data_IF_551768555577
#
_entry.id   IF_551768555577
#
_cell.length_a   1.000
_cell.length_b   1.000
_cell.length_c   1.000
_cell.angle_alpha   90.00
_cell.angle_beta   90.00
_cell.angle_gamma   90.00
#
_symmetry.space_group_name_H-M   'P 1'
#
loop_
_entity.id
_entity.type
_entity.pdbx_description
1 polymer ?
#
# COMPACT_ATOMS: atom_id res chain seq x y z
N UNK A 1 57.29 -27.77 -8.39
CA UNK A 1 55.66 -28.19 -7.92
C UNK A 1 55.24 -27.22 -7.28
N UNK A 2 53.84 -26.88 -8.42
CA UNK A 2 53.23 -25.48 -8.60
C UNK A 2 52.45 -25.65 -6.99
N UNK A 3 52.61 -24.55 -6.50
CA UNK A 3 51.54 -24.23 -5.01
C UNK A 3 50.18 -23.74 -5.88
N UNK A 4 48.91 -24.45 -5.58
CA UNK A 4 47.83 -23.93 -5.85
C UNK A 4 47.03 -22.91 -4.89
N UNK A 5 46.85 -22.32 -5.39
CA UNK A 5 46.01 -20.91 -4.85
C UNK A 5 44.94 -21.09 -4.96
N UNK A 6 43.88 -21.54 -2.96
CA UNK A 6 42.69 -21.61 -2.80
C UNK A 6 42.16 -20.12 -3.29
N UNK A 7 41.44 -19.94 -4.37
CA UNK A 7 40.21 -19.07 -4.57
C UNK A 7 38.94 -19.09 -3.75
N UNK A 8 38.92 -18.46 -2.21
CA UNK A 8 38.00 -18.11 -1.70
C UNK A 8 37.51 -17.53 -2.25
N UNK A 9 36.31 -18.07 -3.05
CA UNK A 9 34.89 -16.79 -3.98
C UNK A 9 34.04 -16.41 -2.26
N UNK A 10 34.40 -15.49 -2.54
CA UNK A 10 33.24 -14.72 -1.61
C UNK A 10 32.01 -14.58 -2.55
N UNK A 11 30.81 -15.22 -2.35
CA UNK A 11 29.81 -14.80 -2.99
C UNK A 11 28.85 -14.31 -2.26
N UNK A 12 28.59 -13.30 -2.62
CA UNK A 12 27.89 -12.05 -2.21
C UNK A 12 26.55 -13.06 -1.70
N UNK A 13 25.99 -12.61 -0.44
CA UNK A 13 24.74 -12.95 0.06
C UNK A 13 23.54 -11.78 -0.45
N UNK A 14 23.08 -12.07 -1.99
CA UNK A 14 22.11 -11.47 -2.77
C UNK A 14 20.93 -11.53 -1.66
N UNK A 15 20.74 -10.53 -0.69
CA UNK A 15 19.40 -10.45 0.45
C UNK A 15 18.14 -10.10 -0.91
N UNK A 16 17.19 -10.82 -1.51
CA UNK A 16 16.26 -10.82 -2.04
C UNK A 16 14.63 -10.09 -1.34
N UNK A 17 14.61 -9.00 -1.40
CA UNK A 17 13.66 -8.11 -0.60
C UNK A 17 12.44 -9.08 -1.34
N UNK A 18 11.51 -9.87 -0.69
CA UNK A 18 10.19 -10.33 -0.80
C UNK A 18 9.43 -9.70 -1.23
N UNK A 19 8.92 -9.36 -1.86
CA UNK A 19 7.78 -8.55 -2.78
C UNK A 19 6.16 -8.64 -1.81
N UNK A 20 6.20 -7.88 -0.89
CA UNK A 20 4.40 -7.74 -0.79
C UNK A 20 4.04 -6.79 -1.17
N UNK A 21 2.75 -7.27 -1.87
CA UNK A 21 1.92 -6.51 -2.61
C UNK A 21 0.70 -6.62 -1.69
N UNK A 22 0.14 -5.72 -2.98
CA UNK A 22 -1.43 -5.57 -2.32
C UNK A 22 -2.61 -5.94 -3.42
N UNK A 23 -3.82 -6.70 -2.84
CA UNK A 23 -4.26 -7.16 -4.08
C UNK A 23 -5.90 -6.24 -3.43
N UNK A 24 -6.33 -6.49 -4.14
CA UNK A 24 -7.80 -6.32 -4.49
C UNK A 24 -8.39 -5.25 -3.67
N UNK A 25 -7.11 -3.55 -3.95
CA UNK A 25 -7.70 -2.19 -2.86
C UNK A 25 -9.32 -2.29 -3.26
N UNK A 26 -10.75 -1.58 -2.20
CA UNK A 26 -11.81 -1.74 -2.41
C UNK A 26 -11.72 -0.48 -1.66
N UNK A 27 -12.97 0.25 -2.48
CA UNK A 27 -13.73 1.21 -1.94
C UNK A 27 -15.36 0.86 -1.68
N UNK A 28 -15.51 1.29 -0.23
CA UNK A 28 -17.39 0.85 -0.34
C UNK A 28 -17.23 -0.71 -0.53
N UNK A 29 -16.24 -1.93 -0.24
CA UNK A 29 -16.32 -3.10 -0.89
C UNK A 29 -16.40 -3.39 -2.13
N UNK A 30 -16.35 -2.34 -2.97
CA UNK A 30 -16.74 -2.21 -4.56
C UNK A 30 -14.87 -1.94 -5.42
N UNK A 31 -14.52 -2.56 -5.94
CA UNK A 31 -13.34 -2.03 -7.18
C UNK A 31 -14.07 -0.79 -7.87
N UNK A 32 -13.12 0.05 -7.89
CA UNK A 32 -13.78 0.89 -8.99
C UNK A 32 -15.07 1.78 -8.81
N UNK A 33 -15.77 1.84 -7.62
CA UNK A 33 -17.31 2.17 -7.76
C UNK A 33 -17.54 3.48 -8.21
N UNK A 34 -18.43 3.30 -8.78
CA UNK A 34 -18.98 5.28 -9.38
C UNK A 34 -20.55 4.97 -8.87
N UNK A 35 -20.74 6.57 -8.49
CA UNK A 35 -21.67 6.47 -7.64
C UNK A 35 -21.69 6.95 -6.49
N UNK A 36 -21.11 6.67 -5.29
CA UNK A 36 -21.00 6.43 -3.99
C UNK A 36 -21.98 7.54 -3.40
N UNK A 37 -23.01 7.05 -3.02
CA UNK A 37 -23.99 7.73 -1.89
C UNK A 37 -23.21 8.33 -0.47
N UNK A 38 -22.45 7.84 -0.52
CA UNK A 38 -21.73 8.42 1.21
C UNK A 38 -20.22 9.60 0.52
N UNK A 39 -20.43 10.48 1.86
CA UNK A 39 -19.43 11.66 1.68
C UNK A 39 -18.17 11.05 2.42
N UNK A 40 -18.00 10.01 3.18
CA UNK A 40 -17.19 9.53 4.03
C UNK A 40 -16.64 7.83 3.37
N UNK A 41 -16.09 7.79 1.90
CA UNK A 41 -15.85 6.85 1.42
C UNK A 41 -15.05 5.92 2.16
N UNK A 42 -14.89 4.58 2.29
CA UNK A 42 -14.20 3.46 3.37
C UNK A 42 -13.42 2.74 2.58
N UNK A 43 -12.40 2.54 2.48
CA UNK A 43 -11.19 1.76 1.71
C UNK A 43 -10.92 0.60 2.36
N UNK A 44 -10.41 -0.28 1.12
CA UNK A 44 -10.02 -1.35 2.03
C UNK A 44 -9.10 -1.93 1.20
N UNK A 45 -8.12 -2.82 2.09
CA UNK A 45 -6.82 -3.70 0.80
C UNK A 45 -6.85 -4.53 2.14
N UNK A 46 -5.86 -5.56 0.68
CA UNK A 46 -5.69 -7.12 1.46
C UNK A 46 -4.28 -7.39 1.18
N UNK A 47 -3.68 -7.24 2.23
CA UNK A 47 -1.50 -7.42 1.95
C UNK A 47 -1.52 -9.46 1.61
N UNK A 48 -1.18 -8.99 0.35
CA UNK A 48 0.00 -10.69 0.20
C UNK A 48 0.98 -10.80 -0.10
N UNK A 49 1.82 -11.59 0.81
CA UNK A 49 2.84 -12.41 1.15
C UNK A 49 3.46 -13.59 0.67
N UNK A 50 4.92 -13.80 0.24
CA UNK A 50 4.97 -15.04 0.27
C UNK A 50 5.72 -15.60 1.44
N UNK A 51 5.61 -14.91 2.27
CA UNK A 51 6.26 -14.10 3.79
C UNK A 51 5.30 -14.99 5.01
N UNK A 52 5.65 -15.67 5.90
CA UNK A 52 4.37 -16.17 6.70
C UNK A 52 4.32 -15.16 8.01
N UNK A 53 3.31 -14.94 8.99
CA UNK A 53 3.88 -14.25 9.79
C UNK A 53 3.76 -12.51 9.26
N UNK A 54 3.12 -12.15 8.27
CA UNK A 54 3.23 -10.62 7.47
C UNK A 54 2.20 -10.12 8.33
N UNK A 55 2.41 -9.18 9.23
CA UNK A 55 1.29 -8.13 9.46
C UNK A 55 1.78 -7.06 9.23
N UNK A 56 0.48 -5.67 9.14
CA UNK A 56 0.68 -4.70 8.95
C UNK A 56 0.75 -4.03 10.26
N UNK A 57 1.66 -3.34 10.19
CA UNK A 57 2.12 -2.31 11.20
C UNK A 57 1.84 -0.83 11.07
N UNK A 58 1.33 -0.28 10.05
CA UNK A 58 0.95 0.61 9.66
C UNK A 58 0.29 1.01 8.39
N UNK A 59 0.13 2.20 7.67
CA UNK A 59 -0.18 2.61 6.27
C UNK A 59 -0.50 4.15 6.20
N UNK A 60 -0.33 4.88 4.80
CA UNK A 60 -0.47 6.11 4.92
C UNK A 60 -1.33 6.05 3.42
N UNK A 61 -2.92 6.47 2.88
CA UNK A 61 -3.58 6.49 2.48
C UNK A 61 -3.29 7.87 1.95
N UNK A 62 -3.49 7.96 0.08
CA UNK A 62 -3.35 8.96 -0.29
C UNK A 62 -4.39 9.17 -1.62
N UNK A 63 -5.17 10.43 -1.33
CA UNK A 63 -6.66 10.70 -2.41
C UNK A 63 -6.06 12.19 -3.27
N UNK A 64 -6.54 11.56 -4.80
CA UNK A 64 -6.34 12.60 -5.39
C UNK A 64 -7.26 13.01 -6.69
N UNK A 65 -7.47 13.98 -6.87
CA UNK A 65 -8.75 14.08 -8.36
C UNK A 65 -7.81 13.68 -9.31
N UNK A 66 -6.61 14.10 -9.78
CA UNK A 66 -6.21 13.41 -10.94
C UNK A 66 -5.08 11.98 -10.73
N UNK A 67 -5.28 10.91 -11.69
CA UNK A 67 -4.41 9.50 -11.75
C UNK A 67 -3.07 10.23 -11.76
N UNK A 68 -2.63 11.18 -11.81
CA UNK A 68 -0.83 11.41 -11.42
C UNK A 68 -0.56 12.00 -10.29
N UNK A 69 -1.49 11.82 -9.37
CA UNK A 69 -1.14 12.34 -7.92
C UNK A 69 -0.58 13.79 -7.73
N UNK A 70 -0.85 14.78 -8.79
CA UNK A 70 -0.43 15.91 -8.89
C UNK A 70 -1.57 16.85 -7.94
N UNK A 71 -2.41 16.65 -8.06
CA UNK A 71 -3.72 17.66 -6.91
C UNK A 71 -4.16 16.15 -6.12
N UNK A 72 -3.25 16.60 -4.89
CA UNK A 72 -3.76 15.33 -4.38
C UNK A 72 -4.48 16.22 -3.15
N UNK A 73 -5.65 15.57 -2.81
CA UNK A 73 -6.70 16.19 -1.76
C UNK A 73 -6.85 15.66 -0.67
N UNK A 74 -6.28 14.70 0.03
CA UNK A 74 -5.78 14.30 1.22
C UNK A 74 -4.73 12.98 1.39
N UNK A 75 -4.23 13.36 2.33
CA UNK A 75 -3.70 12.51 3.18
C UNK A 75 -3.68 12.27 4.34
N UNK A 76 -2.90 10.80 4.82
CA UNK A 76 -3.31 10.38 6.12
C UNK A 76 -1.87 10.67 7.05
N UNK A 77 -1.23 10.74 6.17
CA UNK A 77 0.04 10.40 6.86
C UNK A 77 0.87 9.07 7.21
N UNK A 78 1.60 8.92 7.89
CA UNK A 78 1.63 7.09 8.61
C UNK A 78 1.15 7.38 9.63
N UNK A 79 0.04 6.05 9.74
CA UNK A 79 -1.09 5.96 10.93
C UNK A 79 -0.37 4.38 11.37
N UNK A 80 -0.01 4.31 12.45
CA UNK A 80 0.51 3.36 13.09
C UNK A 80 -1.05 2.18 13.36
N UNK A 81 -1.46 1.52 13.04
CA UNK A 81 -2.18 -0.09 13.27
C UNK A 81 -2.17 -0.95 12.32
N UNK A 82 -2.77 -1.83 12.01
CA UNK A 82 -2.87 -3.05 11.68
C UNK A 82 -4.26 -2.63 10.97
N UNK A 83 -5.16 -1.99 11.12
CA UNK A 83 -6.39 -1.74 10.16
C UNK A 83 -6.24 -1.60 8.65
N UNK A 84 -7.13 -2.52 7.87
CA UNK A 84 -6.93 -2.55 6.68
C UNK A 84 -8.11 -2.59 6.04
N UNK A 85 -9.44 -2.49 6.91
CA UNK A 85 -10.20 -2.79 6.11
C UNK A 85 -11.48 -1.77 6.54
N UNK A 86 -12.26 -0.89 5.87
CA UNK A 86 -13.47 -0.29 6.10
C UNK A 86 -12.28 1.11 6.87
N UNK A 87 -11.12 1.54 6.29
CA UNK A 87 -10.97 2.80 7.16
C UNK A 87 -11.03 4.16 6.10
N UNK A 88 -12.27 4.65 6.89
CA UNK A 88 -12.91 6.53 6.63
C UNK A 88 -12.15 6.76 6.08
N UNK A 89 -12.20 7.85 4.86
CA UNK A 89 -12.32 9.06 4.59
C UNK A 89 -12.00 9.73 5.30
N UNK A 90 -11.30 10.59 6.02
CA UNK A 90 -11.09 12.02 6.81
C UNK A 90 -10.91 13.15 6.66
N UNK A 91 -10.78 13.13 5.17
CA UNK A 91 -10.25 14.38 4.44
C UNK A 91 -11.24 15.76 3.80
N UNK A 92 -11.09 16.55 3.27
CA UNK A 92 -11.89 17.96 3.03
C UNK A 92 -13.58 17.63 2.38
N UNK A 93 -14.10 18.02 2.29
CA UNK A 93 -15.64 16.89 1.85
C UNK A 93 -15.26 16.83 0.44
N UNK A 94 -16.21 15.45 -0.11
CA UNK A 94 -15.62 15.38 -1.67
C UNK A 94 -16.65 15.73 -2.52
N UNK A 95 -16.49 16.70 -3.33
CA UNK A 95 -17.17 17.05 -4.25
C UNK A 95 -18.24 15.61 -5.05
N UNK A 96 -19.59 16.25 -5.43
CA UNK A 96 -20.52 15.46 -6.63
C UNK A 96 -20.30 15.37 -7.30
N UNK A 97 -20.55 14.06 -7.99
CA UNK A 97 -20.12 13.83 -9.39
C UNK A 97 -18.60 13.90 -9.82
N UNK A 98 -17.35 13.87 -8.85
CA UNK A 98 -16.18 14.08 -9.15
C UNK A 98 -15.65 12.63 -9.09
N UNK A 99 -14.93 12.48 -10.00
CA UNK A 99 -13.59 11.02 -9.86
C UNK A 99 -12.51 11.27 -9.01
N UNK A 100 -12.68 10.39 -7.67
CA UNK A 100 -11.08 10.83 -7.14
C UNK A 100 -10.14 9.46 -7.45
N UNK A 101 -9.04 9.51 -7.52
CA UNK A 101 -7.98 8.33 -7.70
C UNK A 101 -7.41 8.46 -5.75
N UNK A 102 -7.24 6.67 -5.55
CA UNK A 102 -6.25 6.67 -4.16
C UNK A 102 -5.34 5.68 -4.42
N UNK A 103 -4.57 5.69 -3.79
CA UNK A 103 -3.63 4.12 -3.54
C UNK A 103 -3.58 4.39 -1.85
N UNK A 104 -2.74 3.43 -1.66
CA UNK A 104 -2.29 2.91 0.30
C UNK A 104 -1.12 2.68 0.00
N UNK A 105 -0.04 3.44 0.80
CA UNK A 105 1.53 2.41 1.20
C UNK A 105 1.20 1.56 2.29
N UNK A 106 1.85 0.74 2.39
CA UNK A 106 1.90 -0.37 3.90
C UNK A 106 3.08 -0.43 4.37
N UNK A 107 3.11 -0.41 5.60
CA UNK A 107 4.28 -1.28 6.71
C UNK A 107 4.34 -2.45 7.22
N UNK A 108 4.64 -3.30 7.00
CA UNK A 108 4.87 -4.42 7.69
C UNK A 108 5.57 -4.57 8.84
N UNK A 109 5.86 -5.78 9.47
CA UNK A 109 6.24 -6.26 10.84
C UNK A 109 7.65 -6.52 10.31
N UNK A 110 8.22 -6.63 9.21
CA UNK A 110 9.38 -6.66 9.15
C UNK A 110 10.33 -6.40 7.70
#
# INVERSE_FOLDING_TARGET
MTRLILFLCLLPLITQAQKLTLTTPTCEYQQNPLGLGTKTPRFSWVLASARRNVLQTGYELVVSRDAGFRDVVWKTGRVKTDQSVLVAYRGPALAAGEKYHWHVRVWDNG
#
